data_IF_289017123997
#
_entry.id   IF_289017123997
#
_cell.length_a   1.000
_cell.length_b   1.000
_cell.length_c   1.000
_cell.angle_alpha   90.00
_cell.angle_beta   90.00
_cell.angle_gamma   90.00
#
_symmetry.space_group_name_H-M   'P 1'
#
loop_
_entity.id
_entity.type
_entity.pdbx_description
1 polymer ?
#
# COMPACT_ATOMS: atom_id res chain seq x y z
N UNK A 1 -21.50 -25.78 -1.19
CA UNK A 1 -22.43 -25.24 0.39
C UNK A 1 -23.57 -25.46 -0.16
N UNK A 2 -24.65 -25.84 0.58
CA UNK A 2 -26.19 -25.94 0.61
C UNK A 2 -26.89 -26.25 -0.48
N UNK A 3 -26.12 -27.22 -1.33
CA UNK A 3 -26.72 -27.48 -2.63
C UNK A 3 -25.99 -26.46 -3.79
N UNK A 4 -25.53 -25.92 -3.60
CA UNK A 4 -24.41 -24.43 -5.29
C UNK A 4 -23.20 -24.81 -4.27
N UNK A 5 -22.63 -25.18 -5.75
CA UNK A 5 -21.17 -25.14 -6.29
C UNK A 5 -20.41 -23.97 -6.27
N UNK A 6 -19.23 -23.51 -5.63
CA UNK A 6 -18.31 -22.67 -5.76
C UNK A 6 -17.11 -23.11 -5.88
N UNK A 7 -16.07 -21.71 -6.14
CA UNK A 7 -15.08 -22.28 -6.96
C UNK A 7 -14.31 -22.04 -5.48
N UNK A 8 -13.13 -22.64 -5.38
CA UNK A 8 -11.91 -22.41 -4.43
C UNK A 8 -10.83 -21.52 -5.07
N UNK A 9 -10.75 -20.39 -4.75
CA UNK A 9 -9.40 -19.44 -5.06
C UNK A 9 -8.24 -19.58 -3.86
N UNK A 10 -7.58 -19.61 -4.31
CA UNK A 10 -6.29 -19.38 -3.42
C UNK A 10 -6.03 -18.25 -2.89
N UNK A 11 -5.22 -17.59 -2.20
CA UNK A 11 -4.43 -16.23 -1.57
C UNK A 11 -3.56 -16.09 -2.52
N UNK A 12 -3.17 -15.27 -2.71
CA UNK A 12 -1.75 -14.49 -3.21
C UNK A 12 -0.81 -13.64 -3.02
N UNK A 13 0.27 -14.08 -3.28
CA UNK A 13 1.52 -13.05 -2.50
C UNK A 13 2.63 -12.91 -3.69
N UNK A 14 3.57 -12.27 -3.49
CA UNK A 14 4.27 -11.95 -4.11
C UNK A 14 5.66 -11.72 -3.53
N UNK A 15 6.82 -11.79 -4.04
CA UNK A 15 8.01 -11.21 -3.41
C UNK A 15 8.19 -9.99 -3.51
N UNK A 16 7.83 -9.55 -4.46
CA UNK A 16 7.98 -8.03 -4.55
C UNK A 16 6.60 -6.98 -4.86
N UNK A 17 6.15 -6.24 -4.05
CA UNK A 17 5.02 -4.93 -4.24
C UNK A 17 5.71 -3.39 -4.87
N UNK A 18 5.69 -2.86 -6.33
CA UNK A 18 6.17 -1.69 -6.20
C UNK A 18 4.12 -1.14 -6.34
N UNK A 19 4.06 0.12 -5.04
CA UNK A 19 3.25 1.10 -4.66
C UNK A 19 3.50 2.06 -5.44
N UNK A 20 2.77 2.96 -5.88
CA UNK A 20 2.36 4.24 -6.30
C UNK A 20 1.53 5.15 -5.52
N UNK A 21 2.32 5.94 -4.64
CA UNK A 21 1.57 6.76 -3.52
C UNK A 21 1.11 8.46 -3.87
N UNK A 22 0.18 9.01 -3.15
CA UNK A 22 0.26 10.93 -3.23
C UNK A 22 1.12 11.19 -2.19
N UNK A 23 1.23 10.78 -1.51
CA UNK A 23 2.32 11.38 -0.36
C UNK A 23 2.71 10.21 0.63
N UNK A 24 3.93 10.49 1.00
CA UNK A 24 4.75 9.63 2.32
C UNK A 24 5.60 10.35 3.30
N UNK A 25 5.38 10.21 4.40
CA UNK A 25 5.94 10.63 5.06
C UNK A 25 7.41 9.62 5.48
N UNK A 26 8.54 10.28 6.43
CA UNK A 26 9.66 9.38 6.27
C UNK A 26 9.79 7.88 7.48
N UNK A 27 8.52 7.79 7.61
CA UNK A 27 7.99 6.37 8.35
C UNK A 27 7.68 5.51 7.19
N UNK A 28 7.33 5.73 6.42
CA UNK A 28 6.55 5.01 5.37
C UNK A 28 4.71 5.21 5.37
N UNK A 29 4.44 6.08 5.67
CA UNK A 29 2.88 6.35 5.96
C UNK A 29 2.19 7.17 4.57
N UNK A 30 1.52 6.11 3.72
CA UNK A 30 1.18 6.33 2.46
C UNK A 30 -0.10 6.97 2.77
N UNK A 31 -0.90 8.03 1.55
CA UNK A 31 -1.97 8.75 1.33
C UNK A 31 -1.97 7.92 -0.15
N UNK A 32 -3.24 7.90 -0.78
CA UNK A 32 -3.89 8.06 -2.28
C UNK A 32 -4.60 9.25 -2.63
N UNK A 33 -4.76 9.61 -4.13
CA UNK A 33 -5.30 10.16 -4.53
C UNK A 33 -6.43 9.43 -5.25
N UNK A 34 -7.78 9.63 -4.72
CA UNK A 34 -8.96 9.28 -5.37
C UNK A 34 -8.64 7.79 -6.04
N UNK A 35 -8.86 7.62 -7.25
CA UNK A 35 -8.93 6.31 -8.09
C UNK A 35 -7.51 6.00 -8.19
N UNK A 36 -6.71 6.48 -8.09
CA UNK A 36 -4.66 5.87 -8.08
C UNK A 36 -4.88 4.97 -7.09
N UNK A 37 -5.42 4.96 -5.79
CA UNK A 37 -5.93 4.33 -5.05
C UNK A 37 -6.06 2.68 -5.14
N UNK A 38 -6.85 2.53 -5.71
CA UNK A 38 -7.11 1.33 -6.41
C UNK A 38 -6.37 -0.05 -5.83
N UNK A 39 -5.37 -0.82 -6.51
CA UNK A 39 -4.32 -2.34 -5.50
C UNK A 39 -3.51 -2.05 -4.86
N UNK A 40 -3.33 -0.42 -4.93
CA UNK A 40 -2.01 -0.16 -4.22
C UNK A 40 -1.78 -0.50 -2.54
N UNK A 41 -2.84 -0.27 -1.40
CA UNK A 41 -2.91 -0.68 -0.49
C UNK A 41 -2.83 -2.57 -0.66
N UNK A 42 -3.73 -2.61 -0.98
CA UNK A 42 -3.72 -4.41 -1.43
C UNK A 42 -2.69 -4.52 -1.24
N UNK A 43 -1.87 -4.36 -2.70
CA UNK A 43 -0.49 -5.23 -2.97
C UNK A 43 0.14 -4.92 -1.97
N UNK A 44 0.46 -3.74 -1.49
CA UNK A 44 1.23 -3.40 -0.31
C UNK A 44 1.18 -4.66 1.50
N UNK A 45 0.09 -5.21 1.49
CA UNK A 45 0.01 -6.15 2.32
C UNK A 45 0.06 -7.85 1.81
N UNK A 46 0.46 -7.36 0.66
CA UNK A 46 0.51 -9.08 0.14
C UNK A 46 2.12 -9.34 -0.69
N UNK A 47 3.08 -8.28 -0.11
CA UNK A 47 4.68 -8.81 -0.74
C UNK A 47 5.50 -9.16 0.62
N UNK A 48 6.15 -9.84 0.25
CA UNK A 48 7.79 -9.92 1.31
C UNK A 48 8.58 -8.78 1.62
N UNK A 49 8.62 -8.00 -0.20
CA UNK A 49 9.57 -6.69 0.05
C UNK A 49 8.32 -5.45 -0.57
N UNK A 50 8.45 -4.44 0.38
CA UNK A 50 7.32 -3.27 -0.68
C UNK A 50 8.43 -2.31 -0.71
N UNK A 51 7.95 -1.18 -1.94
CA UNK A 51 8.57 -0.21 -2.25
C UNK A 51 7.69 0.48 -2.84
N UNK A 52 7.67 1.73 -2.06
CA UNK A 52 6.92 2.86 -2.71
C UNK A 52 7.84 4.14 -3.27
N UNK A 53 6.90 4.40 -4.49
CA UNK A 53 7.23 5.46 -5.04
C UNK A 53 5.95 6.95 -4.53
N UNK A 54 6.27 7.51 -3.63
CA UNK A 54 4.53 9.08 -3.52
C UNK A 54 5.44 9.92 -4.42
N UNK A 55 4.75 10.52 -5.14
CA UNK A 55 4.94 12.41 -5.74
C UNK A 55 4.82 13.07 -5.01
N UNK A 56 4.65 13.28 -3.52
CA UNK A 56 5.57 13.77 -2.61
C UNK A 56 5.84 13.17 -1.23
N UNK A 57 7.10 13.62 -1.09
CA UNK A 57 7.62 13.22 0.67
C UNK A 57 7.33 14.44 2.06
N UNK A 58 6.42 14.44 2.40
CA UNK A 58 6.15 15.36 3.47
C UNK A 58 7.13 15.13 4.86
N UNK A 59 6.65 15.93 5.95
CA UNK A 59 7.55 15.67 7.17
C UNK A 59 6.68 14.53 8.04
N UNK A 60 7.57 14.25 9.07
CA UNK A 60 7.04 13.31 9.73
C UNK A 60 5.58 14.21 10.37
N UNK A 61 4.90 13.51 10.32
CA UNK A 61 3.32 14.27 11.69
C UNK A 61 2.28 15.31 10.33
N UNK A 62 3.05 15.64 9.14
CA UNK A 62 2.36 16.29 8.28
C UNK A 62 1.22 15.46 7.27
N UNK A 63 0.84 14.05 7.72
CA UNK A 63 -0.06 13.19 7.34
C UNK A 63 -1.07 12.95 8.66
N UNK A 64 -1.96 13.29 8.03
CA UNK A 64 -2.92 13.73 9.58
C UNK A 64 -3.27 11.91 10.07
N UNK A 65 -3.07 11.13 11.12
CA UNK A 65 -3.37 9.53 11.39
C UNK A 65 -4.51 9.67 10.80
N UNK A 66 -5.77 9.95 10.77
CA UNK A 66 -7.03 9.63 10.17
C UNK A 66 -6.88 9.28 8.58
N UNK A 67 -5.83 10.40 7.83
CA UNK A 67 -6.02 10.12 6.92
C UNK A 67 -4.78 9.01 5.76
N UNK A 68 -4.24 8.41 6.76
CA UNK A 68 -3.04 7.24 6.43
C UNK A 68 -3.90 5.78 6.19
N UNK A 69 -3.86 5.76 5.02
CA UNK A 69 -4.73 4.92 3.62
C UNK A 69 -3.47 2.91 3.92
N UNK A 70 -2.07 3.56 3.97
CA UNK A 70 -1.63 2.53 4.28
C UNK A 70 -0.17 2.77 5.49
N UNK A 71 -0.44 2.05 6.59
CA UNK A 71 0.54 2.16 7.26
C UNK A 71 2.07 1.87 6.80
N UNK A 72 3.00 3.08 7.45
CA UNK A 72 4.32 2.53 6.95
C UNK A 72 5.50 1.21 7.61
N UNK A 73 4.39 0.87 8.34
CA UNK A 73 5.31 -0.27 9.41
C UNK A 73 5.08 -1.31 8.37
N UNK A 74 4.58 -1.61 6.77
CA UNK A 74 4.49 -2.36 5.80
C UNK A 74 5.03 -2.08 4.38
N UNK A 75 5.93 -1.10 4.96
CA UNK A 75 6.23 0.02 3.76
C UNK A 75 8.12 -0.49 3.87
N UNK A 76 8.62 -1.20 3.19
CA UNK A 76 10.39 -1.30 3.29
C UNK A 76 11.27 -0.44 2.88
N UNK A 77 10.51 0.07 1.86
CA UNK A 77 11.60 1.43 0.96
C UNK A 77 10.51 2.21 0.36
N UNK A 78 11.38 3.82 0.13
CA UNK A 78 10.61 5.11 -0.44
C UNK A 78 11.73 5.39 -1.02
N UNK A 79 11.12 5.95 -2.79
CA UNK A 79 11.84 6.31 -3.43
C UNK A 79 11.34 7.73 -3.52
N UNK A 80 12.76 8.21 -3.43
CA UNK A 80 12.53 10.21 -3.62
C UNK A 80 13.47 10.56 -5.16
N UNK A 81 12.46 11.15 -5.97
CA UNK A 81 13.32 11.89 -7.12
C UNK A 81 13.91 13.29 -6.63
#
# INVERSE_FOLDING_TARGET
LDGRDYLLELPLRADLALIQAQKADPLGNLTYDLSARNFNPLMALAADITIAEPDEIVAAGDIDPDCVATPGAIIDWLIAE
#
